data_IF_816955191585
#
_entry.id   IF_816955191585
#
_cell.length_a   1.000
_cell.length_b   1.000
_cell.length_c   1.000
_cell.angle_alpha   90.00
_cell.angle_beta   90.00
_cell.angle_gamma   90.00
#
_symmetry.space_group_name_H-M   'P 1'
#
loop_
_entity.id
_entity.type
_entity.pdbx_description
1 polymer ?
#
# COMPACT_ATOMS: atom_id res chain seq x y z
N UNK A 1 -3.28 4.85 -2.56
CA UNK A 1 -2.00 5.33 -2.51
C UNK A 1 -1.69 6.56 -2.32
N UNK A 2 -0.50 7.50 -2.48
CA UNK A 2 -0.07 8.86 -2.42
C UNK A 2 1.23 8.84 -3.15
N UNK A 3 1.45 10.13 -3.78
CA UNK A 3 3.31 10.52 -3.97
C UNK A 3 4.09 11.50 -3.12
N UNK A 4 2.88 11.70 -2.29
CA UNK A 4 3.08 12.71 -1.50
C UNK A 4 3.90 11.70 -0.30
N UNK A 5 5.09 11.87 0.54
CA UNK A 5 5.52 11.31 1.01
C UNK A 5 5.24 12.31 2.36
N UNK A 6 4.58 11.45 3.56
CA UNK A 6 4.30 11.86 4.64
C UNK A 6 5.33 10.64 5.75
N UNK A 7 5.87 11.46 6.77
CA UNK A 7 6.37 10.60 7.91
C UNK A 7 5.53 10.16 9.23
N UNK A 8 4.77 8.93 8.53
CA UNK A 8 3.49 8.83 10.21
C UNK A 8 3.47 7.09 9.69
N UNK A 9 3.15 6.78 11.02
CA UNK A 9 2.88 5.25 10.93
C UNK A 9 1.91 4.77 10.03
N UNK A 10 0.99 5.78 10.09
CA UNK A 10 0.23 5.41 8.82
C UNK A 10 0.19 5.36 7.41
N UNK A 11 1.62 5.83 7.46
CA UNK A 11 2.37 5.42 5.96
C UNK A 11 3.21 4.53 5.53
N UNK A 12 2.87 3.53 4.26
CA UNK A 12 4.06 2.84 4.75
C UNK A 12 4.46 2.94 3.31
N UNK A 13 6.03 3.31 2.56
CA UNK A 13 6.68 3.37 1.28
C UNK A 13 6.98 2.41 0.63
N UNK A 14 6.49 2.36 -0.31
CA UNK A 14 6.07 0.99 -1.21
C UNK A 14 8.15 0.78 -2.10
N UNK A 15 8.58 -0.03 -2.04
CA UNK A 15 9.90 -0.27 -2.49
C UNK A 15 9.76 -1.59 -3.65
N UNK A 16 9.32 -2.40 -2.99
CA UNK A 16 9.37 -3.57 -4.37
C UNK A 16 8.71 -3.08 -5.84
N UNK A 17 7.63 -2.47 -5.64
CA UNK A 17 7.04 -2.03 -7.11
C UNK A 17 7.67 -0.75 -7.81
N UNK A 18 8.11 -0.51 -8.72
CA UNK A 18 9.02 0.91 -9.46
C UNK A 18 8.00 1.27 -10.59
N UNK A 19 7.28 1.97 -9.92
CA UNK A 19 6.26 3.36 -10.57
C UNK A 19 7.06 4.38 -10.94
N UNK A 20 6.72 5.31 -11.68
CA UNK A 20 7.06 6.59 -12.10
C UNK A 20 7.52 7.75 -11.21
N UNK A 21 6.92 7.65 -10.10
CA UNK A 21 7.26 8.00 -8.87
C UNK A 21 7.34 7.35 -7.66
N UNK A 22 7.94 8.21 -6.94
CA UNK A 22 7.94 6.82 -5.26
C UNK A 22 6.64 6.99 -4.53
N UNK A 23 6.15 6.14 -4.40
CA UNK A 23 4.74 5.85 -3.67
C UNK A 23 4.75 5.72 -2.43
N UNK A 24 3.47 5.56 -1.52
CA UNK A 24 3.39 5.09 -0.42
C UNK A 24 1.94 4.50 -0.01
N UNK A 25 1.69 3.59 0.32
CA UNK A 25 0.86 3.15 0.83
C UNK A 25 0.10 3.84 2.07
N UNK A 26 -1.25 4.40 2.05
CA UNK A 26 -2.22 5.13 3.35
C UNK A 26 -2.86 3.55 3.76
N UNK A 27 -1.95 3.39 5.44
CA UNK A 27 -2.70 2.01 6.14
C UNK A 27 -3.99 2.38 6.13
N UNK A 28 -4.51 3.74 6.51
CA UNK A 28 -5.41 3.98 7.20
C UNK A 28 -6.69 4.32 6.55
N UNK A 29 -6.60 3.94 5.10
CA UNK A 29 -7.51 3.77 3.90
C UNK A 29 -7.55 2.48 3.35
N UNK A 30 -7.39 1.69 4.39
CA UNK A 30 -7.89 0.06 4.14
C UNK A 30 -9.50 0.23 3.34
N UNK A 31 -9.99 -0.51 2.32
CA UNK A 31 -11.37 -0.40 2.39
C UNK A 31 -11.59 -1.83 1.24
N UNK A 32 -12.97 -2.09 1.30
CA UNK A 32 -13.13 -3.27 0.71
C UNK A 32 -13.91 -2.43 -0.89
N UNK A 33 -13.45 -3.29 -2.03
CA UNK A 33 -13.59 -2.26 -3.22
C UNK A 33 -14.06 -4.14 -4.30
N UNK A 34 -14.96 -3.33 -4.95
CA UNK A 34 -15.70 -4.65 -6.19
C UNK A 34 -14.55 -4.40 -7.02
N UNK A 35 -14.52 -5.68 -7.06
CA UNK A 35 -14.06 -6.03 -8.52
C UNK A 35 -14.23 -5.69 -9.63
N UNK A 36 -15.11 -5.28 -10.28
CA UNK A 36 -15.39 -4.93 -11.56
C UNK A 36 -15.04 -3.48 -11.94
N UNK A 37 -14.16 -2.70 -10.41
CA UNK A 37 -13.75 -1.58 -10.52
C UNK A 37 -12.14 -1.09 -10.55
N UNK A 38 -11.86 -2.59 -10.85
CA UNK A 38 -9.94 -2.39 -11.46
C UNK A 38 -10.14 -2.59 -12.95
N UNK A 39 -9.75 -1.40 -13.38
CA UNK A 39 -9.22 -0.89 -14.60
C UNK A 39 -8.12 -1.52 -14.96
N UNK A 40 -7.22 -1.41 -14.35
CA UNK A 40 -5.53 -2.44 -14.93
C UNK A 40 -4.69 -2.72 -14.00
N UNK A 41 -3.83 -3.45 -14.02
CA UNK A 41 -2.71 -4.11 -12.94
C UNK A 41 -1.70 -3.15 -13.36
N UNK A 42 -1.43 -2.02 -12.30
CA UNK A 42 0.06 -1.52 -12.29
C UNK A 42 1.01 -1.89 -12.05
N UNK A 43 1.20 -3.02 -11.04
CA UNK A 43 2.33 -3.88 -10.69
C UNK A 43 1.81 -4.88 -9.27
N UNK A 44 2.96 -5.78 -9.20
CA UNK A 44 2.73 -6.48 -8.00
C UNK A 44 4.26 -6.74 -6.92
N UNK A 45 3.47 -6.10 -5.86
CA UNK A 45 4.47 -6.46 -4.58
C UNK A 45 5.09 -7.46 -4.01
N UNK A 46 5.96 -7.74 -3.53
CA UNK A 46 6.51 -8.91 -3.68
C UNK A 46 6.49 -9.27 -2.24
N UNK A 47 6.83 -10.86 -1.99
CA UNK A 47 5.82 -11.46 -0.81
C UNK A 47 6.31 -10.86 0.76
N UNK A 48 7.73 -10.41 0.50
CA UNK A 48 8.36 -9.68 1.67
C UNK A 48 7.73 -8.62 2.46
N UNK A 49 7.70 -7.82 1.34
CA UNK A 49 6.90 -6.14 1.60
C UNK A 49 5.09 -6.51 2.09
N UNK A 50 4.84 -7.22 0.74
CA UNK A 50 3.21 -7.77 1.46
C UNK A 50 2.91 -8.47 2.82
N UNK A 51 3.90 -9.39 3.66
CA UNK A 51 3.74 -9.78 4.99
C UNK A 51 4.22 -8.22 5.56
N UNK A 52 4.98 -7.66 5.26
CA UNK A 52 5.72 -6.18 5.99
C UNK A 52 3.81 -5.28 6.33
N UNK A 53 3.28 -5.14 5.12
CA UNK A 53 2.19 -4.25 5.16
C UNK A 53 0.91 -5.31 5.74
N UNK A 54 0.93 -6.36 5.92
CA UNK A 54 -0.09 -7.11 6.42
C UNK A 54 0.27 -7.19 8.01
N UNK A 55 1.55 -6.92 8.79
CA UNK A 55 1.44 -7.18 10.17
C UNK A 55 1.47 -5.69 10.16
N UNK A 56 1.36 -4.30 9.76
CA UNK A 56 1.39 -2.80 10.23
C UNK A 56 0.03 -3.01 9.98
N UNK A 57 -0.88 -3.25 8.89
CA UNK A 57 -2.59 -3.55 8.97
C UNK A 57 -2.94 -4.09 10.56
N UNK A 58 -2.11 -5.05 10.79
CA UNK A 58 -2.71 -5.75 11.99
C UNK A 58 -2.39 -5.06 13.16
N UNK A 59 -0.88 -4.25 13.05
CA UNK A 59 -1.07 -3.04 14.37
C UNK A 59 -2.11 -1.96 14.33
N UNK A 60 -2.65 -1.75 13.64
CA UNK A 60 -3.21 -0.40 13.32
C UNK A 60 -5.04 -0.89 13.43
N UNK A 61 -5.37 -1.90 13.46
CA UNK A 61 -6.49 -2.15 13.71
C UNK A 61 -6.53 -3.74 15.07
N UNK A 62 -5.66 -3.82 15.60
CA UNK A 62 -5.96 -4.59 16.68
C UNK A 62 -5.12 -3.90 17.89
#
# INVERSE_FOLDING_TARGET
>A
MTTKIKSSHFYHRLQSVKFSRPSSLILSQARVIDKKRFEKILGEVDIAEFLQIKKLLKELYL
#
